data_IF_718906591013
#
_entry.id   IF_718906591013
#
_cell.length_a   1.000
_cell.length_b   1.000
_cell.length_c   1.000
_cell.angle_alpha   90.00
_cell.angle_beta   90.00
_cell.angle_gamma   90.00
#
_symmetry.space_group_name_H-M   'P 1'
#
loop_
_entity.id
_entity.type
_entity.pdbx_description
1 polymer ?
#
# COMPACT_ATOMS: atom_id res chain seq x y z
N UNK A 1 6.49 -10.37 9.81
CA UNK A 1 6.22 -11.48 8.12
C UNK A 1 4.92 -10.83 8.22
N UNK A 2 3.32 -10.75 9.04
CA UNK A 2 2.36 -10.86 8.20
C UNK A 2 1.93 -9.45 7.97
N UNK A 3 2.81 -8.54 8.63
CA UNK A 3 2.13 -7.01 7.77
C UNK A 3 3.03 -6.90 6.96
N UNK A 4 4.03 -7.16 6.67
CA UNK A 4 5.88 -7.16 5.18
C UNK A 4 4.12 -7.86 4.44
N UNK A 5 3.64 -9.10 4.09
CA UNK A 5 2.72 -9.51 3.35
C UNK A 5 1.83 -9.12 3.09
N UNK A 6 0.93 -8.66 4.02
CA UNK A 6 -0.07 -7.78 3.83
C UNK A 6 0.44 -6.16 2.87
N UNK A 7 1.60 -5.42 3.01
CA UNK A 7 1.87 -4.65 2.39
C UNK A 7 2.13 -5.19 1.30
N UNK A 8 2.56 -6.43 0.75
CA UNK A 8 3.12 -6.85 -0.96
C UNK A 8 2.16 -7.00 -1.63
N UNK A 9 1.13 -7.75 -0.75
CA UNK A 9 -0.28 -8.27 -1.84
C UNK A 9 -1.49 -7.39 -1.93
N UNK A 10 -0.88 -5.94 -0.95
CA UNK A 10 -1.75 -4.43 -1.39
C UNK A 10 -1.24 -3.65 -2.22
N UNK A 11 0.25 -3.93 -2.23
CA UNK A 11 1.03 -2.90 -3.54
C UNK A 11 0.85 -3.94 -4.68
N UNK A 12 0.79 -5.38 -4.80
CA UNK A 12 0.68 -6.17 -6.44
C UNK A 12 -0.88 -5.58 -6.35
N UNK A 13 -1.58 -5.85 -5.93
CA UNK A 13 -3.64 -5.42 -5.97
C UNK A 13 -3.34 -4.05 -6.89
N UNK A 14 -3.13 -2.62 -5.99
CA UNK A 14 -3.03 -1.88 -6.47
C UNK A 14 -1.99 -1.98 -7.92
N UNK A 15 -1.12 -2.26 -8.16
CA UNK A 15 -0.03 -1.91 -8.98
C UNK A 15 -0.75 -2.98 -10.39
N UNK A 16 -1.27 -4.11 -10.32
CA UNK A 16 -1.83 -4.88 -11.16
C UNK A 16 -3.33 -4.28 -11.53
N UNK A 17 -3.95 -3.06 -10.79
CA UNK A 17 -4.96 -2.93 -11.39
C UNK A 17 -5.00 -1.22 -12.04
N UNK A 18 -4.16 -0.76 -11.55
CA UNK A 18 -3.12 0.55 -12.27
C UNK A 18 -2.65 0.47 -13.57
N UNK A 19 -2.22 -1.03 -13.83
CA UNK A 19 -1.64 -1.27 -15.15
C UNK A 19 -2.63 -1.83 -15.79
N UNK A 20 -3.61 -2.23 -15.24
CA UNK A 20 -4.72 -3.28 -15.99
C UNK A 20 -5.72 -1.51 -16.81
N UNK A 21 -6.09 -0.47 -15.90
CA UNK A 21 -6.46 0.49 -15.80
C UNK A 21 -5.66 1.86 -17.11
N UNK A 22 -4.18 1.41 -17.17
CA UNK A 22 -3.37 2.48 -17.63
C UNK A 22 -3.39 1.31 -19.36
N UNK A 23 -3.52 0.57 -19.01
CA UNK A 23 -3.54 -0.46 -20.42
C UNK A 23 -5.02 0.12 -21.43
N UNK A 24 -6.02 -0.39 -20.67
CA UNK A 24 -7.27 0.48 -21.43
C UNK A 24 -7.93 1.30 -21.64
N UNK A 25 -7.09 2.68 -20.98
CA UNK A 25 -7.38 4.22 -21.29
C UNK A 25 -6.35 4.99 -21.98
N UNK A 26 -5.14 4.32 -21.63
CA UNK A 26 -3.83 5.03 -22.31
C UNK A 26 -3.05 4.57 -23.43
N UNK A 27 -2.75 4.97 -24.30
CA UNK A 27 -1.95 4.74 -25.19
C UNK A 27 -0.54 3.79 -24.92
N UNK A 28 -0.13 4.53 -23.51
CA UNK A 28 1.18 3.56 -23.08
C UNK A 28 0.75 3.25 -21.32
N UNK A 29 1.22 2.68 -21.24
CA UNK A 29 1.30 1.77 -19.62
C UNK A 29 1.27 2.34 -18.62
N UNK A 30 2.50 3.29 -19.02
CA UNK A 30 3.26 4.17 -18.00
C UNK A 30 3.69 3.27 -16.54
N UNK A 31 4.10 2.18 -16.89
CA UNK A 31 4.77 1.65 -16.00
C UNK A 31 5.21 2.43 -14.46
N UNK A 32 6.21 3.32 -14.77
CA UNK A 32 6.84 3.96 -13.69
C UNK A 32 5.82 4.56 -12.41
N UNK A 33 4.88 5.37 -12.95
CA UNK A 33 3.61 6.01 -12.38
C UNK A 33 2.76 5.31 -11.79
N UNK A 34 2.57 3.99 -12.81
CA UNK A 34 1.75 2.80 -12.00
C UNK A 34 2.44 2.13 -11.03
N UNK A 35 3.79 2.21 -10.52
CA UNK A 35 4.61 1.73 -9.37
C UNK A 35 4.58 3.03 -8.23
N UNK A 36 5.09 4.39 -8.73
CA UNK A 36 4.99 4.87 -7.42
C UNK A 36 3.60 4.96 -6.83
N UNK A 37 2.59 5.11 -7.55
CA UNK A 37 0.96 5.17 -6.91
C UNK A 37 1.01 3.86 -5.90
N UNK A 38 0.93 2.76 -6.98
CA UNK A 38 1.01 1.87 -5.58
C UNK A 38 1.95 1.89 -4.61
N UNK A 39 3.10 1.74 -4.91
CA UNK A 39 4.11 2.17 -3.64
C UNK A 39 3.89 3.15 -2.74
N UNK A 40 3.53 4.21 -3.10
CA UNK A 40 3.01 5.49 -1.88
C UNK A 40 1.72 4.94 -1.03
N UNK A 41 0.37 4.46 -1.93
CA UNK A 41 -0.35 3.84 -1.26
C UNK A 41 -0.67 2.69 -0.33
N UNK A 42 0.53 2.04 -0.31
CA UNK A 42 0.58 0.74 0.07
C UNK A 42 1.39 1.21 1.24
N UNK A 43 2.24 1.69 0.93
CA UNK A 43 3.38 2.18 1.95
C UNK A 43 2.50 3.36 2.89
N UNK A 44 1.73 4.34 2.61
CA UNK A 44 1.07 4.85 3.50
C UNK A 44 0.06 3.67 4.80
N UNK A 45 -0.23 2.82 4.14
CA UNK A 45 -1.37 1.99 4.94
C UNK A 45 -0.30 1.33 5.85
N UNK A 46 0.58 0.79 5.20
CA UNK A 46 1.63 0.18 6.43
C UNK A 46 2.29 1.07 7.51
N UNK A 47 2.52 2.58 6.99
CA UNK A 47 2.60 3.22 8.23
C UNK A 47 1.98 3.73 9.44
N UNK A 48 0.72 3.88 8.62
CA UNK A 48 -0.52 3.43 9.46
C UNK A 48 -1.29 2.88 10.14
N UNK A 49 -1.09 1.15 9.79
CA UNK A 49 -0.69 0.08 10.35
C UNK A 49 0.04 0.29 11.58
N UNK A 50 1.21 0.70 11.28
CA UNK A 50 2.48 0.49 12.69
C UNK A 50 1.64 1.44 13.49
N UNK A 51 1.91 2.65 13.44
CA UNK A 51 1.03 4.16 14.19
C UNK A 51 0.01 3.80 15.05
N UNK A 52 -1.09 3.43 14.08
CA UNK A 52 -1.80 2.84 15.25
C UNK A 52 -1.84 1.49 16.11
N UNK A 53 -1.01 0.52 15.71
CA UNK A 53 -0.67 -0.47 16.26
C UNK A 53 0.12 0.07 17.89
N UNK A 54 1.02 1.19 17.40
CA UNK A 54 2.24 1.76 18.41
C UNK A 54 1.22 2.46 19.81
N UNK A 55 0.20 3.25 19.09
CA UNK A 55 -0.65 3.74 20.12
C UNK A 55 -1.87 2.97 20.74
N UNK A 56 -2.37 1.60 20.36
CA UNK A 56 -2.79 1.02 21.05
C UNK A 56 -2.35 0.48 21.99
N UNK A 57 -0.91 -0.29 21.87
CA UNK A 57 -0.23 -0.91 22.94
C UNK A 57 0.55 0.53 24.23
N UNK A 58 0.63 1.45 23.33
CA UNK A 58 1.05 2.51 24.64
C UNK A 58 -0.26 2.98 25.59
N UNK A 59 -1.39 2.96 24.91
CA UNK A 59 -3.03 3.39 25.83
C UNK A 59 -2.98 2.26 26.78
N UNK A 60 -2.69 1.09 26.39
CA UNK A 60 -2.94 -0.21 26.81
C UNK A 60 -2.01 -0.40 28.00
N UNK A 61 -0.74 0.12 28.07
CA UNK A 61 0.31 0.42 29.26
C UNK A 61 0.39 1.11 30.24
N UNK A 62 -0.28 2.12 29.98
CA UNK A 62 -0.92 3.21 30.92
C UNK A 62 -1.91 3.43 31.60
N UNK A 63 -2.72 2.37 31.33
CA UNK A 63 -3.67 1.72 32.80
C UNK A 63 -3.53 0.73 33.28
#
# INVERSE_FOLDING_TARGET
MKSFYRFLLTFVFFFISNLIVNALLKHNLNTLTAFSVAFGCAFGMFLVEIYAIKKVFKDVKDE
#
